data_IF_138289462252
#
_entry.id   IF_138289462252
#
_cell.length_a   1.000
_cell.length_b   1.000
_cell.length_c   1.000
_cell.angle_alpha   90.00
_cell.angle_beta   90.00
_cell.angle_gamma   90.00
#
_symmetry.space_group_name_H-M   'P 1'
#
loop_
_entity.id
_entity.type
_entity.pdbx_description
1 polymer ?
#
# COMPACT_ATOMS: atom_id res chain seq x y z
N UNK A 1 -33.34 63.96 -11.65
CA UNK A 1 -33.32 62.66 -11.34
C UNK A 1 -32.28 61.56 -12.02
N UNK A 2 -30.79 61.51 -12.74
CA UNK A 2 -30.42 60.66 -12.71
C UNK A 2 -28.98 60.50 -12.18
N UNK A 3 -29.14 59.73 -11.19
CA UNK A 3 -27.83 59.44 -10.55
C UNK A 3 -26.79 58.33 -11.33
N UNK A 4 -25.73 58.86 -12.29
CA UNK A 4 -25.19 57.34 -12.77
C UNK A 4 -23.79 57.31 -12.00
N UNK A 5 -24.38 56.41 -10.84
CA UNK A 5 -23.00 55.93 -10.21
C UNK A 5 -22.02 54.99 -11.25
N UNK A 6 -21.26 55.50 -11.78
CA UNK A 6 -20.16 54.77 -12.93
C UNK A 6 -19.82 53.49 -11.73
N UNK A 7 -19.76 52.87 -10.89
CA UNK A 7 -18.88 51.29 -10.54
C UNK A 7 -17.48 51.40 -11.75
N UNK A 8 -16.49 52.16 -11.19
CA UNK A 8 -15.05 52.11 -11.70
C UNK A 8 -14.51 50.92 -11.24
N UNK A 9 -14.59 49.48 -12.00
CA UNK A 9 -14.01 48.55 -12.36
C UNK A 9 -12.65 48.33 -12.33
N UNK A 10 -11.93 48.64 -10.68
CA UNK A 10 -10.66 48.62 -11.17
C UNK A 10 -9.78 47.13 -11.34
N UNK A 11 -9.70 46.83 -12.59
CA UNK A 11 -8.70 46.00 -12.80
C UNK A 11 -7.33 45.89 -12.12
N UNK A 12 -6.89 45.57 -11.03
CA UNK A 12 -5.66 45.10 -10.68
C UNK A 12 -4.84 43.92 -11.25
N UNK A 13 -4.08 44.12 -12.64
CA UNK A 13 -3.60 43.64 -13.69
C UNK A 13 -2.16 43.11 -12.42
N UNK A 14 -1.90 41.51 -12.36
CA UNK A 14 -0.94 41.02 -11.87
C UNK A 14 0.31 41.30 -13.01
N UNK A 15 1.09 41.59 -12.38
CA UNK A 15 2.70 41.66 -12.89
C UNK A 15 3.24 40.22 -13.80
N UNK A 16 3.32 40.58 -14.68
CA UNK A 16 4.88 38.97 -15.48
C UNK A 16 5.84 38.88 -14.51
N UNK A 17 6.33 39.66 -13.91
CA UNK A 17 7.21 39.53 -12.97
C UNK A 17 7.08 38.68 -11.78
N UNK A 18 5.79 38.82 -11.17
CA UNK A 18 5.27 38.22 -9.90
C UNK A 18 5.20 37.11 -10.41
N UNK A 19 4.46 36.79 -11.50
CA UNK A 19 4.50 35.48 -11.79
C UNK A 19 5.30 34.62 -11.91
N UNK A 20 6.43 35.34 -12.65
CA UNK A 20 7.94 34.56 -12.81
C UNK A 20 8.37 33.63 -11.55
N UNK A 21 8.43 35.12 -10.59
CA UNK A 21 9.21 34.50 -9.29
C UNK A 21 8.43 33.68 -8.60
N UNK A 22 7.10 33.58 -9.06
CA UNK A 22 6.10 32.24 -7.77
C UNK A 22 6.38 31.22 -8.89
N UNK A 23 6.73 31.04 -10.07
CA UNK A 23 7.14 29.73 -10.73
C UNK A 23 7.97 29.11 -10.59
N UNK A 24 9.48 29.91 -10.66
CA UNK A 24 10.72 29.47 -9.84
C UNK A 24 10.61 28.99 -8.88
N UNK A 25 9.57 29.29 -7.43
CA UNK A 25 9.95 29.09 -6.03
C UNK A 25 9.27 28.02 -6.17
N UNK A 26 8.34 27.22 -6.78
CA UNK A 26 7.22 26.20 -6.85
C UNK A 26 7.74 25.09 -7.52
N UNK A 27 9.13 25.54 -8.32
CA UNK A 27 9.76 24.50 -9.35
C UNK A 27 10.74 23.71 -8.13
N UNK A 28 11.65 24.68 -7.37
CA UNK A 28 12.37 23.97 -6.63
C UNK A 28 11.78 23.61 -5.92
N UNK A 29 10.76 23.64 -4.63
CA UNK A 29 10.18 23.05 -3.74
C UNK A 29 9.40 21.41 -4.61
N UNK A 30 8.93 21.95 -5.74
CA UNK A 30 8.42 20.28 -6.85
C UNK A 30 9.50 19.20 -6.51
N UNK A 31 11.05 20.07 -7.20
CA UNK A 31 11.84 18.82 -6.91
C UNK A 31 12.64 18.50 -6.18
N UNK A 32 12.31 18.60 -4.62
CA UNK A 32 12.60 17.97 -3.42
C UNK A 32 11.56 16.91 -3.24
N UNK A 33 9.99 17.75 -2.89
CA UNK A 33 8.92 16.89 -2.86
C UNK A 33 8.17 15.83 -3.60
N UNK A 34 8.50 15.94 -4.85
CA UNK A 34 8.19 14.52 -5.82
C UNK A 34 8.86 13.50 -5.43
N UNK A 35 9.95 13.17 -5.41
CA UNK A 35 10.49 11.71 -5.07
C UNK A 35 10.82 11.88 -3.58
N UNK A 36 10.38 12.46 -2.63
CA UNK A 36 10.46 12.28 -1.16
C UNK A 36 8.99 11.90 -0.89
N UNK A 37 7.77 12.34 -1.75
CA UNK A 37 6.78 11.90 -1.62
C UNK A 37 6.20 10.71 -2.03
N UNK A 38 7.09 10.44 -3.24
CA UNK A 38 6.78 9.07 -3.90
C UNK A 38 7.53 7.67 -2.93
N UNK A 39 8.31 7.87 -2.52
CA UNK A 39 8.90 7.45 -1.48
C UNK A 39 8.30 7.09 -0.13
N UNK A 40 7.58 7.97 0.54
CA UNK A 40 7.01 8.02 1.27
C UNK A 40 5.60 7.12 1.26
N UNK A 41 5.10 7.27 -0.17
CA UNK A 41 3.37 6.65 -0.32
C UNK A 41 4.15 5.08 -0.53
N UNK A 42 5.74 4.94 -1.17
CA UNK A 42 5.84 3.18 -1.54
C UNK A 42 6.19 2.74 -0.14
N UNK A 43 6.67 3.52 0.90
CA UNK A 43 6.58 3.21 2.48
C UNK A 43 5.34 2.51 2.95
N UNK A 44 4.04 3.53 2.64
CA UNK A 44 3.33 3.17 3.14
C UNK A 44 2.04 1.53 2.61
N UNK A 45 2.64 1.81 1.44
CA UNK A 45 1.98 0.47 1.04
C UNK A 45 2.80 -0.90 0.96
N UNK A 46 4.51 -0.72 1.54
CA UNK A 46 4.75 -1.64 1.72
C UNK A 46 4.25 -2.23 3.56
N UNK A 47 3.77 -0.79 4.56
CA UNK A 47 3.53 -1.32 5.76
C UNK A 47 1.64 -2.04 5.38
N UNK A 48 1.38 -1.58 4.24
CA UNK A 48 -0.14 -2.36 4.18
C UNK A 48 0.25 -3.88 4.28
N UNK A 49 1.40 -4.41 3.04
CA UNK A 49 1.52 -5.39 3.05
C UNK A 49 2.31 -6.38 4.28
N UNK A 50 2.67 -5.84 5.56
CA UNK A 50 3.45 -6.12 5.93
C UNK A 50 1.72 -7.07 7.47
N UNK A 51 1.22 -5.56 7.27
CA UNK A 51 -0.13 -5.31 7.96
C UNK A 51 -1.30 -7.02 7.80
N UNK A 52 -1.35 -6.75 6.43
CA UNK A 52 -1.83 -7.95 5.68
C UNK A 52 -1.53 -9.73 6.11
N UNK A 53 0.08 -9.47 5.74
CA UNK A 53 0.75 -10.57 5.92
C UNK A 53 0.83 -11.26 7.67
N UNK A 54 0.47 -10.20 8.39
CA UNK A 54 0.34 -10.20 10.01
C UNK A 54 -1.13 -10.99 10.11
N UNK A 55 -2.37 -10.12 9.85
CA UNK A 55 -3.00 -10.88 9.72
C UNK A 55 -3.47 -12.21 8.90
N UNK A 56 -2.82 -12.40 8.21
CA UNK A 56 -2.46 -13.71 7.56
C UNK A 56 -1.97 -15.09 8.70
N UNK A 57 -1.55 -14.45 9.15
CA UNK A 57 -0.75 -15.46 10.21
C UNK A 57 -1.19 -15.60 11.33
N UNK A 58 -1.81 -14.70 12.06
CA UNK A 58 -3.68 -14.62 12.74
C UNK A 58 -4.58 -15.90 12.50
N UNK A 59 -5.14 -15.48 11.53
CA UNK A 59 -6.16 -16.26 10.60
C UNK A 59 -5.23 -17.73 10.47
N UNK A 60 -3.61 -18.10 10.07
CA UNK A 60 -3.50 -19.17 9.92
C UNK A 60 -3.62 -19.89 11.29
N UNK A 61 -3.29 -19.48 12.53
CA UNK A 61 -2.91 -20.13 13.85
C UNK A 61 -4.26 -20.14 14.22
N UNK A 62 -5.18 -19.60 13.86
CA UNK A 62 -6.53 -19.77 14.61
C UNK A 62 -7.24 -20.46 13.56
N UNK A 63 -7.12 -20.57 11.92
CA UNK A 63 -7.06 -21.57 11.21
C UNK A 63 -6.95 -23.22 11.97
N UNK A 64 -5.72 -23.10 12.44
CA UNK A 64 -4.80 -24.21 13.50
C UNK A 64 -5.73 -25.11 14.07
N UNK A 65 -5.74 -24.06 14.92
CA UNK A 65 -6.56 -24.29 16.56
C UNK A 65 -7.50 -24.73 16.60
N UNK A 66 -8.63 -24.55 15.66
CA UNK A 66 -9.87 -25.33 14.78
C UNK A 66 -9.77 -26.64 14.06
N UNK A 67 -8.57 -26.97 13.24
CA UNK A 67 -8.52 -28.18 12.62
C UNK A 67 -7.14 -28.49 12.14
N UNK A 68 -6.33 -28.58 13.51
CA UNK A 68 -4.98 -29.15 13.76
C UNK A 68 -4.17 -29.18 12.85
N UNK A 69 -4.24 -28.30 11.69
CA UNK A 69 -2.93 -28.26 10.40
C UNK A 69 -3.37 -26.53 9.95
N UNK A 70 -2.27 -26.32 9.34
CA UNK A 70 -2.56 -24.65 8.70
C UNK A 70 -2.94 -25.21 7.27
N UNK A 71 -3.72 -23.73 6.66
CA UNK A 71 -4.23 -23.72 5.47
C UNK A 71 -3.24 -23.01 4.24
N UNK A 72 -2.81 -23.43 3.16
CA UNK A 72 -3.26 -25.20 2.65
C UNK A 72 -2.90 -26.06 3.23
N UNK A 73 -3.49 -27.33 3.49
CA UNK A 73 -2.61 -28.42 3.86
C UNK A 73 -1.21 -28.48 3.32
N UNK A 74 -1.28 -28.45 1.92
CA UNK A 74 -0.37 -28.80 1.28
C UNK A 74 -0.26 -27.64 -0.45
N UNK A 75 0.63 -27.88 -1.05
CA UNK A 75 0.94 -26.91 -2.12
C UNK A 75 0.34 -25.13 -2.25
N UNK A 76 0.41 -24.48 -2.76
CA UNK A 76 0.34 -23.15 -3.28
C UNK A 76 -0.77 -22.47 -3.57
N UNK A 77 -1.44 -21.95 -2.86
CA UNK A 77 -2.71 -20.86 -3.41
C UNK A 77 -2.35 -19.37 -3.80
N UNK A 78 -2.71 -19.21 -4.58
CA UNK A 78 -2.83 -17.62 -5.42
C UNK A 78 -4.06 -17.13 -5.41
N UNK A 79 -5.58 -18.04 -5.56
CA UNK A 79 -6.75 -17.02 -5.28
C UNK A 79 -7.32 -16.42 -4.18
N UNK A 80 -7.20 -15.35 -4.08
CA UNK A 80 -7.60 -14.76 -3.41
C UNK A 80 -9.16 -14.73 -2.66
N UNK A 81 -9.70 -15.14 -3.13
CA UNK A 81 -11.08 -16.15 -3.02
C UNK A 81 -11.35 -16.93 -1.97
N UNK A 82 -10.24 -17.85 -2.01
CA UNK A 82 -10.09 -18.96 -1.18
C UNK A 82 -9.63 -18.68 -0.16
N UNK A 83 -8.66 -17.80 -0.30
CA UNK A 83 -7.35 -17.34 0.80
C UNK A 83 -8.76 -16.68 2.00
N UNK A 84 -9.24 -15.58 1.35
CA UNK A 84 -10.35 -14.93 2.54
C UNK A 84 -11.46 -15.65 2.43
N UNK A 85 -12.30 -16.86 2.20
CA UNK A 85 -13.06 -17.31 2.54
C UNK A 85 -12.62 -18.93 3.46
N UNK A 86 -11.45 -18.84 3.64
CA UNK A 86 -11.16 -20.13 4.58
C UNK A 86 -10.39 -19.73 5.59
N UNK A 87 -9.80 -18.35 5.41
CA UNK A 87 -9.43 -17.60 6.68
C UNK A 87 -9.89 -16.41 6.87
N UNK A 88 -11.14 -16.53 6.78
CA UNK A 88 -12.48 -15.54 7.15
C UNK A 88 -11.32 -13.81 7.03
N UNK A 89 -10.85 -13.95 6.16
CA UNK A 89 -10.16 -12.44 5.81
C UNK A 89 -10.40 -11.48 4.39
N UNK A 90 -10.40 -10.73 4.71
CA UNK A 90 -10.56 -9.81 3.66
C UNK A 90 -9.33 -8.69 2.58
N UNK A 91 -8.92 -9.41 2.09
CA UNK A 91 -7.82 -9.37 1.13
C UNK A 91 -8.12 -9.11 0.21
N UNK A 92 -7.13 -7.71 -0.33
CA UNK A 92 -7.48 -7.47 -1.91
C UNK A 92 -6.39 -7.08 -2.76
N UNK A 93 -6.36 -7.94 -3.98
CA UNK A 93 -5.16 -7.29 -5.12
C UNK A 93 -4.69 -6.06 -5.30
N UNK A 94 -5.43 -5.02 -4.85
CA UNK A 94 -5.09 -3.53 -5.61
C UNK A 94 -3.55 -3.43 -5.98
N UNK A 95 -2.99 -3.52 -4.35
CA UNK A 95 -1.57 -2.98 -3.96
C UNK A 95 -0.68 -4.19 -4.52
N UNK A 96 -0.92 -5.27 -3.78
CA UNK A 96 -0.17 -6.96 -3.60
C UNK A 96 -0.91 -7.67 -4.47
N UNK A 97 -0.15 -8.65 -4.56
CA UNK A 97 -0.75 -10.20 -5.03
C UNK A 97 -0.46 -10.65 -3.82
N UNK A 98 -1.28 -11.67 -3.26
CA UNK A 98 -1.21 -12.49 -2.06
C UNK A 98 -1.41 -14.27 -2.96
N UNK A 99 -0.13 -15.22 -1.85
CA UNK A 99 0.03 -16.54 -2.10
C UNK A 99 0.29 -17.14 -0.79
N UNK A 100 -0.03 -18.00 -0.69
CA UNK A 100 -0.56 -18.72 0.80
C UNK A 100 0.33 -20.49 0.02
N UNK A 101 1.48 -20.72 0.55
CA UNK A 101 1.68 -22.22 0.38
C UNK A 101 1.83 -23.06 1.69
N UNK A 102 1.39 -24.07 1.57
CA UNK A 102 0.72 -24.71 2.61
C UNK A 102 2.08 -26.16 2.66
N UNK A 103 2.74 -26.90 4.00
CA UNK A 103 3.69 -27.73 3.65
C UNK A 103 3.42 -28.76 5.06
N UNK A 104 2.29 -30.04 4.05
CA UNK A 104 1.95 -30.85 5.13
C UNK A 104 1.44 -30.76 6.25
N UNK A 105 0.48 -29.42 6.33
CA UNK A 105 -0.22 -28.69 7.54
C UNK A 105 0.61 -28.21 8.54
N UNK A 106 1.66 -28.44 8.47
CA UNK A 106 3.05 -27.97 10.39
C UNK A 106 3.09 -27.05 10.44
N UNK A 107 3.58 -26.65 8.48
CA UNK A 107 4.18 -24.54 8.38
C UNK A 107 3.33 -24.59 7.01
N UNK A 108 3.16 -23.01 7.26
CA UNK A 108 2.83 -22.47 6.14
C UNK A 108 3.75 -21.27 5.82
N UNK A 109 3.86 -21.08 4.84
CA UNK A 109 4.18 -19.46 4.08
C UNK A 109 3.42 -18.73 3.24
N UNK A 110 3.36 -17.39 4.02
CA UNK A 110 2.64 -16.37 3.28
C UNK A 110 3.18 -15.27 2.46
N UNK A 111 3.12 -15.25 1.11
CA UNK A 111 3.56 -14.28 0.50
C UNK A 111 2.62 -12.61 -0.20
N UNK A 112 3.50 -11.71 -0.14
CA UNK A 112 3.18 -10.76 -0.73
C UNK A 112 3.95 -10.22 -1.79
N UNK A 113 3.46 -10.05 -3.04
CA UNK A 113 3.90 -9.68 -4.03
C UNK A 113 3.65 -8.89 -4.73
N UNK A 114 4.62 -7.49 -5.44
CA UNK A 114 4.31 -6.56 -6.01
C UNK A 114 5.72 -6.08 -6.85
N UNK A 115 5.51 -6.90 -8.31
CA UNK A 115 6.80 -6.70 -8.91
C UNK A 115 8.23 -7.14 -8.37
N UNK A 116 9.30 -6.16 -8.47
CA UNK A 116 10.67 -6.86 -7.72
C UNK A 116 9.93 -6.36 -6.05
N UNK A 117 9.19 -6.23 -5.43
CA UNK A 117 9.21 -5.89 -4.20
C UNK A 117 8.23 -7.28 -3.48
N UNK A 118 8.94 -7.89 -2.58
CA UNK A 118 8.17 -9.15 -2.19
C UNK A 118 8.54 -8.84 -0.23
N UNK A 119 7.25 -9.37 0.11
CA UNK A 119 7.05 -10.05 1.71
C UNK A 119 6.53 -10.92 1.67
N UNK A 120 7.09 -11.80 2.94
CA UNK A 120 7.20 -13.04 3.56
C UNK A 120 6.64 -13.37 4.58
N UNK A 121 6.20 -14.17 5.07
CA UNK A 121 5.80 -14.55 6.58
C UNK A 121 5.59 -15.61 6.58
N UNK A 122 6.53 -17.06 7.34
CA UNK A 122 6.12 -18.21 8.19
C UNK A 122 5.69 -18.27 9.03
N UNK A 123 5.18 -19.81 9.54
CA UNK A 123 4.52 -19.81 10.92
C UNK A 123 5.30 -19.59 12.26
N UNK A 124 6.73 -20.22 12.34
CA UNK A 124 7.79 -18.96 13.08
C UNK A 124 8.08 -17.87 13.20
N UNK A 125 7.74 -17.13 11.98
CA UNK A 125 8.60 -15.84 12.04
C UNK A 125 8.27 -14.59 13.04
N UNK A 126 8.27 -14.28 13.99
CA UNK A 126 7.77 -12.60 14.82
C UNK A 126 6.74 -11.98 13.49
N UNK A 127 7.63 -11.57 12.51
CA UNK A 127 7.17 -10.61 11.71
C UNK A 127 7.85 -10.68 10.40
N UNK A 128 6.88 -10.31 9.20
CA UNK A 128 6.92 -10.58 7.81
C UNK A 128 8.16 -10.16 7.63
N UNK A 129 8.95 -10.73 6.59
CA UNK A 129 10.17 -10.15 6.14
C UNK A 129 10.42 -10.10 4.43
N UNK A 130 11.29 -9.44 4.18
CA UNK A 130 11.54 -8.87 2.70
C UNK A 130 12.52 -9.90 2.12
N UNK A 131 11.56 -10.04 0.94
CA UNK A 131 12.75 -11.11 0.44
C UNK A 131 12.99 -10.40 -1.42
N UNK A 132 13.24 -9.38 -1.36
CA UNK A 132 13.71 -8.39 -2.46
C UNK A 132 13.85 -6.93 -2.64
N UNK A 133 13.35 -6.11 -3.05
CA UNK A 133 13.65 -4.55 -2.97
C UNK A 133 12.76 -3.85 -1.98
N UNK A 134 12.94 -3.75 -1.25
CA UNK A 134 12.28 -2.77 0.17
C UNK A 134 13.11 -1.77 0.06
N UNK A 135 12.15 -0.55 0.46
CA UNK A 135 12.47 0.34 1.12
C UNK A 135 12.16 0.78 2.59
#
# INVERSE_FOLDING_TARGET
>A
MYDQHLDRNTFFGFTLVELMVVVIIISILTAIAVPTYTNTREKAIDKEAISALKLVRAANKQYFAKYDHYFPLQGTITSLSSINNNLSLDLNNASWSYNITGHGGTTFTANAGRSNRKWKVTQGSADPNCFGTCL
#
